data_IF_369989842454
#
_entry.id   IF_369989842454
#
_cell.length_a   1.000
_cell.length_b   1.000
_cell.length_c   1.000
_cell.angle_alpha   90.00
_cell.angle_beta   90.00
_cell.angle_gamma   90.00
#
_symmetry.space_group_name_H-M   'P 1'
#
loop_
_entity.id
_entity.type
_entity.pdbx_description
1 polymer ?
#
# COMPACT_ATOMS: atom_id res chain seq x y z
N UNK A 1 -46.26 28.40 -8.84
CA UNK A 1 -45.22 29.20 -9.48
C UNK A 1 -44.40 29.57 -8.54
N UNK A 2 -43.28 28.95 -8.79
CA UNK A 2 -41.99 28.96 -8.42
C UNK A 2 -41.54 30.65 -8.71
N UNK A 3 -41.99 31.98 -8.20
CA UNK A 3 -41.19 33.33 -8.61
C UNK A 3 -39.53 32.90 -8.73
N UNK A 4 -38.83 32.46 -9.85
CA UNK A 4 -37.88 32.55 -9.77
C UNK A 4 -37.25 34.28 -9.72
N UNK A 5 -36.27 34.27 -8.82
CA UNK A 5 -36.09 35.51 -8.82
C UNK A 5 -34.63 35.81 -9.27
N UNK A 6 -34.33 36.41 -10.65
CA UNK A 6 -33.61 36.75 -11.47
C UNK A 6 -32.17 37.67 -11.36
N UNK A 7 -33.23 38.63 -10.71
CA UNK A 7 -32.43 40.12 -9.85
C UNK A 7 -31.16 39.35 -9.22
N UNK A 8 -31.77 38.30 -8.18
CA UNK A 8 -31.03 37.42 -6.92
C UNK A 8 -29.40 36.72 -7.95
N UNK A 9 -30.32 36.04 -9.49
CA UNK A 9 -28.80 35.65 -10.41
C UNK A 9 -27.70 36.63 -10.85
N UNK A 10 -28.38 37.95 -11.17
CA UNK A 10 -27.08 39.13 -11.49
C UNK A 10 -26.47 39.69 -10.70
N UNK A 11 -27.11 39.45 -9.27
CA UNK A 11 -26.35 39.96 -8.32
C UNK A 11 -25.36 39.26 -7.53
N UNK A 12 -25.69 37.80 -7.60
CA UNK A 12 -24.89 37.00 -7.16
C UNK A 12 -23.34 36.66 -7.89
N UNK A 13 -23.96 36.66 -9.70
CA UNK A 13 -22.55 36.90 -10.69
C UNK A 13 -21.87 38.15 -10.51
N UNK A 14 -22.15 39.45 -10.09
CA UNK A 14 -21.56 40.60 -10.16
C UNK A 14 -20.79 40.20 -9.12
N UNK A 15 -21.47 39.90 -7.33
CA UNK A 15 -20.40 39.69 -6.78
C UNK A 15 -19.91 38.63 -6.65
N UNK A 16 -20.00 37.61 -7.49
CA UNK A 16 -18.82 36.59 -7.61
C UNK A 16 -18.88 35.64 -6.06
N UNK A 17 -20.31 35.49 -6.40
CA UNK A 17 -20.66 34.50 -4.68
C UNK A 17 -21.10 33.03 -5.62
N UNK A 18 -20.07 32.45 -5.78
CA UNK A 18 -20.22 31.28 -6.22
C UNK A 18 -20.98 30.08 -6.24
N UNK A 19 -20.39 29.74 -4.65
CA UNK A 19 -20.93 28.75 -4.20
C UNK A 19 -23.32 29.15 -3.80
N UNK A 20 -23.08 30.31 -3.47
CA UNK A 20 -24.32 30.72 -3.32
C UNK A 20 -25.20 30.36 -4.52
N UNK A 21 -24.66 30.43 -6.19
CA UNK A 21 -25.02 30.76 -7.42
C UNK A 21 -25.52 29.51 -7.82
N UNK A 22 -24.29 28.61 -7.51
CA UNK A 22 -24.71 27.42 -7.65
C UNK A 22 -25.42 26.12 -7.39
N UNK A 23 -26.07 26.96 -5.87
CA UNK A 23 -27.26 26.55 -4.90
C UNK A 23 -28.58 26.48 -5.55
N UNK A 24 -28.55 28.05 -6.01
CA UNK A 24 -29.76 28.50 -6.90
C UNK A 24 -29.93 27.94 -8.52
N UNK A 25 -29.20 27.54 -8.75
CA UNK A 25 -28.73 26.61 -10.73
C UNK A 25 -29.47 25.66 -9.82
N UNK A 26 -29.08 24.55 -9.14
CA UNK A 26 -29.81 23.61 -8.64
C UNK A 26 -30.88 23.60 -8.26
N UNK A 27 -31.97 24.13 -7.49
CA UNK A 27 -33.03 24.58 -7.30
C UNK A 27 -34.11 25.26 -8.42
N UNK A 28 -33.47 25.63 -9.02
CA UNK A 28 -33.87 26.35 -10.19
C UNK A 28 -34.15 24.47 -11.16
N UNK A 29 -32.94 24.06 -11.64
CA UNK A 29 -33.17 23.39 -12.35
C UNK A 29 -33.99 21.87 -12.21
N UNK A 30 -34.15 22.21 -10.91
CA UNK A 30 -35.47 21.12 -10.66
C UNK A 30 -36.39 21.30 -11.23
N UNK A 31 -37.28 23.04 -11.38
CA UNK A 31 -38.30 23.56 -11.54
C UNK A 31 -38.38 24.42 -12.84
N UNK A 32 -37.73 24.76 -13.59
CA UNK A 32 -37.40 25.63 -14.58
C UNK A 32 -36.84 25.37 -15.56
N UNK A 33 -36.55 24.14 -16.11
CA UNK A 33 -35.86 23.22 -17.52
C UNK A 33 -36.65 24.06 -18.93
N UNK A 34 -37.70 25.10 -19.13
CA UNK A 34 -38.02 25.73 -19.93
C UNK A 34 -37.93 27.44 -19.86
N UNK A 35 -37.61 27.74 -19.09
CA UNK A 35 -37.75 29.55 -18.50
C UNK A 35 -36.24 30.09 -19.37
N UNK A 36 -36.61 31.50 -20.47
CA UNK A 36 -35.71 31.92 -21.27
C UNK A 36 -34.75 32.66 -20.48
N UNK A 37 -35.58 33.26 -19.63
CA UNK A 37 -34.83 34.44 -18.72
C UNK A 37 -33.85 33.73 -17.68
N UNK A 38 -34.15 32.34 -17.18
CA UNK A 38 -33.34 31.71 -16.21
C UNK A 38 -32.41 31.10 -17.28
N UNK A 39 -32.27 30.69 -18.53
CA UNK A 39 -30.92 29.88 -19.01
C UNK A 39 -30.40 31.37 -19.66
N UNK A 40 -30.73 32.16 -19.96
CA UNK A 40 -29.97 33.44 -20.05
C UNK A 40 -29.06 33.86 -18.85
N UNK A 41 -29.69 34.05 -17.52
CA UNK A 41 -29.10 34.41 -16.54
C UNK A 41 -27.98 32.93 -16.25
N UNK A 42 -27.84 32.20 -16.36
CA UNK A 42 -27.26 30.84 -16.25
C UNK A 42 -26.11 31.04 -17.49
N UNK A 43 -26.34 31.45 -18.68
CA UNK A 43 -25.39 31.51 -19.53
C UNK A 43 -24.79 32.60 -19.03
N UNK A 44 -24.64 33.47 -18.81
CA UNK A 44 -23.91 35.05 -18.45
C UNK A 44 -23.36 34.53 -16.38
N UNK A 45 -23.76 33.81 -15.94
CA UNK A 45 -22.93 33.01 -15.09
C UNK A 45 -21.76 32.79 -15.71
N UNK A 46 -22.00 31.58 -16.47
CA UNK A 46 -20.70 30.56 -17.20
C UNK A 46 -20.07 31.42 -17.87
N UNK A 47 -20.22 32.44 -18.62
CA UNK A 47 -19.01 33.10 -19.40
C UNK A 47 -18.51 34.01 -18.44
N UNK A 48 -19.07 33.95 -17.45
CA UNK A 48 -18.60 35.22 -16.61
C UNK A 48 -17.43 34.37 -15.21
N UNK A 49 -17.97 32.77 -14.88
CA UNK A 49 -17.50 32.36 -13.87
C UNK A 49 -15.90 31.84 -15.02
N UNK A 50 -16.15 31.45 -16.36
CA UNK A 50 -15.13 30.82 -16.98
C UNK A 50 -13.84 31.75 -17.34
N UNK A 51 -14.52 33.03 -17.29
CA UNK A 51 -13.61 34.25 -17.63
C UNK A 51 -13.03 35.00 -16.17
N UNK A 52 -13.78 34.81 -14.93
CA UNK A 52 -12.73 34.84 -13.67
C UNK A 52 -11.51 33.61 -13.54
N UNK A 53 -12.54 32.24 -13.73
CA UNK A 53 -11.42 30.42 -14.07
C UNK A 53 -10.29 31.37 -14.96
N UNK A 54 -10.23 32.20 -16.09
CA UNK A 54 -8.69 32.15 -16.62
C UNK A 54 -8.07 33.53 -16.01
N UNK A 55 -8.04 34.20 -14.92
CA UNK A 55 -7.88 35.12 -14.42
C UNK A 55 -7.10 34.94 -13.23
N UNK A 56 -7.25 33.57 -12.76
CA UNK A 56 -6.56 32.58 -11.05
C UNK A 56 -7.91 32.85 -10.53
N UNK A 57 -8.60 32.75 -9.98
CA UNK A 57 -9.53 32.92 -8.84
C UNK A 57 -8.55 32.51 -7.73
N UNK A 58 -8.54 33.97 -6.87
CA UNK A 58 -7.93 33.65 -5.83
C UNK A 58 -9.21 33.20 -4.41
N UNK A 59 -9.69 32.32 -4.39
CA UNK A 59 -10.91 31.84 -3.55
C UNK A 59 -10.89 30.61 -2.62
N UNK A 60 -10.67 30.77 -1.69
CA UNK A 60 -10.97 29.68 -0.47
C UNK A 60 -11.70 28.44 -0.78
N UNK A 61 -12.67 28.85 -1.75
CA UNK A 61 -13.65 27.46 -2.15
C UNK A 61 -13.87 27.14 -3.21
N UNK A 62 -13.10 28.01 -4.69
CA UNK A 62 -12.86 27.36 -5.87
C UNK A 62 -12.84 25.79 -5.88
N UNK A 63 -12.17 25.16 -5.39
CA UNK A 63 -12.12 23.80 -5.50
C UNK A 63 -13.22 23.15 -4.78
N UNK A 64 -14.11 23.36 -4.00
CA UNK A 64 -15.75 23.25 -3.94
C UNK A 64 -16.59 23.22 -5.26
N UNK A 65 -16.62 24.67 -5.29
CA UNK A 65 -17.46 24.89 -6.23
C UNK A 65 -17.40 24.36 -8.18
N UNK A 66 -15.89 23.83 -8.43
CA UNK A 66 -15.52 23.18 -9.33
C UNK A 66 -15.98 21.42 -9.36
N UNK A 67 -15.73 21.03 -7.72
CA UNK A 67 -16.36 19.54 -7.97
C UNK A 67 -17.99 19.81 -8.08
N UNK A 68 -18.41 20.82 -7.21
CA UNK A 68 -20.15 21.10 -7.59
C UNK A 68 -20.33 20.78 -8.84
N UNK A 69 -19.79 22.20 -9.50
CA UNK A 69 -20.19 22.34 -10.93
C UNK A 69 -20.12 20.84 -11.67
N UNK A 70 -19.09 20.55 -11.68
CA UNK A 70 -19.09 18.94 -12.12
C UNK A 70 -19.77 17.57 -12.23
N UNK A 71 -20.37 17.58 -10.57
CA UNK A 71 -21.01 17.02 -9.99
C UNK A 71 -22.32 17.00 -10.87
N UNK A 72 -22.77 18.40 -10.96
CA UNK A 72 -24.11 18.71 -11.49
C UNK A 72 -24.12 18.32 -12.92
N UNK A 73 -23.07 18.65 -13.47
CA UNK A 73 -23.00 18.15 -15.31
C UNK A 73 -22.92 16.33 -15.56
N UNK A 74 -22.21 15.98 -15.00
CA UNK A 74 -22.53 13.98 -14.72
C UNK A 74 -23.72 13.85 -13.84
N UNK A 75 -24.08 14.74 -13.65
CA UNK A 75 -25.44 14.00 -12.88
C UNK A 75 -26.86 14.67 -13.78
N UNK A 76 -26.76 15.25 -15.05
CA UNK A 76 -27.02 15.97 -16.29
C UNK A 76 -28.08 16.99 -15.57
N UNK A 77 -28.18 17.46 -14.65
CA UNK A 77 -28.86 18.62 -14.01
C UNK A 77 -28.46 20.01 -14.62
N UNK A 78 -27.31 19.85 -14.86
CA UNK A 78 -26.72 21.31 -15.11
C UNK A 78 -25.73 21.44 -16.37
N UNK A 79 -25.66 20.94 -17.72
CA UNK A 79 -24.96 20.55 -18.83
C UNK A 79 -24.34 21.20 -18.63
N UNK A 80 -22.78 21.21 -19.08
CA UNK A 80 -22.00 21.96 -20.04
C UNK A 80 -21.68 21.55 -21.15
N UNK A 81 -20.93 22.50 -21.86
CA UNK A 81 -20.28 22.15 -23.46
C UNK A 81 -19.59 21.12 -22.68
N UNK A 82 -18.88 20.22 -23.47
CA UNK A 82 -17.54 19.00 -23.30
C UNK A 82 -16.36 19.74 -23.20
N UNK A 83 -16.14 21.33 -23.65
CA UNK A 83 -15.22 22.16 -23.67
C UNK A 83 -14.86 22.56 -22.46
N UNK A 84 -15.80 23.26 -21.76
CA UNK A 84 -15.92 23.66 -20.53
C UNK A 84 -15.97 22.47 -19.48
N UNK A 85 -16.47 21.95 -19.50
CA UNK A 85 -16.23 20.49 -18.74
C UNK A 85 -15.13 19.91 -18.45
N UNK A 86 -14.33 19.84 -19.47
CA UNK A 86 -12.77 19.53 -19.59
C UNK A 86 -12.17 20.66 -19.16
N UNK A 87 -12.51 22.04 -19.17
CA UNK A 87 -11.69 22.69 -18.05
C UNK A 87 -11.68 22.77 -16.77
N UNK A 88 -13.10 22.92 -16.37
CA UNK A 88 -13.04 22.06 -15.00
C UNK A 88 -12.39 21.20 -14.49
N UNK A 89 -12.31 19.98 -15.15
CA UNK A 89 -11.26 18.94 -15.04
C UNK A 89 -9.87 19.04 -14.75
N UNK A 90 -9.34 19.80 -15.54
CA UNK A 90 -7.79 20.67 -15.90
C UNK A 90 -8.26 20.98 -14.25
N UNK A 91 -8.61 22.53 -14.04
CA UNK A 91 -8.08 23.06 -12.97
C UNK A 91 -8.44 22.30 -11.83
N UNK A 92 -9.27 21.05 -11.42
CA UNK A 92 -9.45 20.75 -10.24
C UNK A 92 -8.33 19.38 -10.39
N UNK A 93 -7.64 19.07 -11.35
CA UNK A 93 -6.01 18.33 -11.82
C UNK A 93 -5.18 19.15 -11.51
N UNK A 94 -4.66 20.38 -11.69
CA UNK A 94 -3.91 21.13 -11.46
C UNK A 94 -4.22 21.94 -9.90
N UNK A 95 -5.01 21.83 -8.61
CA UNK A 95 -5.57 22.05 -7.93
C UNK A 95 -4.64 21.03 -6.61
N UNK A 96 -5.48 19.59 -7.14
CA UNK A 96 -4.85 18.54 -6.04
C UNK A 96 -3.60 18.27 -7.07
N UNK A 97 -2.73 18.97 -8.07
CA UNK A 97 -1.47 17.90 -7.81
C UNK A 97 -0.74 19.36 -7.49
N UNK A 98 -1.15 20.55 -6.74
CA UNK A 98 -0.44 21.43 -6.00
C UNK A 98 -0.88 21.20 -4.74
N UNK A 99 -1.31 20.73 -4.14
CA UNK A 99 -1.70 19.81 -2.78
C UNK A 99 -1.08 18.69 -2.42
N UNK A 100 -0.58 17.61 -3.24
CA UNK A 100 0.16 16.28 -3.13
C UNK A 100 -0.57 15.33 -3.06
N UNK A 101 -1.92 15.51 -3.70
CA UNK A 101 -3.08 14.62 -3.76
C UNK A 101 -3.19 14.22 -5.40
N UNK A 102 -2.11 13.70 -5.62
CA UNK A 102 -1.48 12.96 -6.49
C UNK A 102 -2.60 11.87 -7.03
N UNK A 103 -3.03 10.74 -6.35
CA UNK A 103 -4.09 10.34 -6.18
C UNK A 103 -5.71 10.85 -7.20
N UNK A 104 -6.18 12.18 -6.70
CA UNK A 104 -7.37 12.70 -6.79
C UNK A 104 -7.09 13.27 -8.17
N UNK A 105 -5.60 13.52 -8.37
CA UNK A 105 -5.67 14.42 -9.10
C UNK A 105 -5.85 13.11 -10.51
N UNK A 106 -4.91 12.25 -10.75
CA UNK A 106 -5.07 11.01 -11.62
C UNK A 106 -6.91 11.01 -11.64
N UNK A 107 -7.37 11.21 -10.80
CA UNK A 107 -9.34 10.04 -10.83
C UNK A 107 -10.10 11.12 -11.75
N UNK A 108 -9.46 12.47 -11.93
CA UNK A 108 -9.84 13.30 -12.34
C UNK A 108 -9.55 13.54 -13.88
N UNK A 109 -8.00 13.60 -13.91
CA UNK A 109 -7.75 13.43 -15.12
C UNK A 109 -8.10 12.75 -15.92
N UNK A 110 -8.38 11.02 -15.68
CA UNK A 110 -9.28 10.03 -16.44
C UNK A 110 -10.35 10.48 -16.96
N UNK A 111 -11.22 11.81 -17.20
CA UNK A 111 -12.22 12.04 -17.36
C UNK A 111 -12.27 13.28 -18.11
N UNK A 112 -10.69 13.44 -18.73
CA UNK A 112 -10.44 14.64 -19.95
C UNK A 112 -9.01 13.94 -20.41
N UNK A 113 -9.07 12.52 -20.49
CA UNK A 113 -7.67 12.13 -20.78
C UNK A 113 -6.57 12.46 -22.23
N UNK A 114 -7.74 12.85 -22.90
CA UNK A 114 -6.73 14.20 -24.15
C UNK A 114 -6.57 15.73 -23.91
N UNK A 115 -6.77 15.94 -22.92
CA UNK A 115 -6.09 17.10 -22.81
C UNK A 115 -4.04 16.51 -22.23
N UNK A 116 -3.91 17.45 -22.74
CA UNK A 116 -2.33 17.77 -22.44
C UNK A 116 -2.07 17.33 -20.94
N UNK A 117 -2.57 18.47 -20.00
CA UNK A 117 -1.73 18.29 -18.39
C UNK A 117 -2.83 17.04 -17.75
N UNK A 118 -3.77 16.49 -18.36
CA UNK A 118 -4.33 14.88 -17.52
C UNK A 118 -3.94 13.91 -18.18
N UNK A 119 -3.02 13.83 -19.98
CA UNK A 119 -2.48 12.93 -20.03
C UNK A 119 -0.86 12.92 -19.47
N UNK A 120 -0.43 14.22 -18.93
CA UNK A 120 0.77 14.01 -18.03
C UNK A 120 0.41 13.52 -17.07
N UNK A 121 -0.40 13.77 -16.15
CA UNK A 121 -0.70 13.19 -14.71
C UNK A 121 -1.06 11.53 -15.03
N UNK A 122 -2.25 11.18 -16.13
CA UNK A 122 -1.67 9.91 -16.27
C UNK A 122 -0.93 8.90 -16.76
N UNK A 123 0.03 9.58 -17.46
CA UNK A 123 1.42 9.03 -17.54
C UNK A 123 2.16 8.85 -16.48
N UNK A 124 2.51 10.18 -15.83
CA UNK A 124 3.39 9.98 -14.24
C UNK A 124 2.72 8.71 -12.84
N UNK A 125 1.21 9.06 -13.04
CA UNK A 125 0.96 8.33 -12.45
C UNK A 125 1.40 6.47 -12.50
N UNK A 126 1.26 6.13 -14.62
CA UNK A 126 1.70 4.93 -14.83
C UNK A 126 3.18 4.91 -14.98
N UNK A 127 3.55 5.87 -14.75
CA UNK A 127 5.09 5.59 -14.39
C UNK A 127 5.58 5.12 -13.00
N UNK A 128 4.60 5.77 -12.06
CA UNK A 128 4.72 5.60 -10.63
C UNK A 128 4.23 4.01 -10.63
N UNK A 129 3.72 3.24 -10.96
CA UNK A 129 3.07 1.44 -10.90
C UNK A 129 4.61 0.96 -11.70
N UNK A 130 4.29 -0.19 -10.73
CA UNK A 130 5.23 -1.06 -11.08
C UNK A 130 4.94 -1.70 -12.96
N UNK A 131 5.70 -2.00 -13.60
CA UNK A 131 6.19 -2.17 -15.14
C UNK A 131 5.31 -3.62 -15.07
N UNK A 132 4.05 -3.60 -15.84
CA UNK A 132 3.57 -5.21 -16.23
C UNK A 132 3.95 -5.57 -17.10
N UNK A 133 4.18 -6.82 -16.83
CA UNK A 133 4.93 -8.18 -17.47
C UNK A 133 4.09 -9.12 -18.53
N UNK A 134 4.23 -8.76 -19.71
CA UNK A 134 3.58 -9.52 -20.72
C UNK A 134 3.99 -11.21 -20.73
N UNK A 135 3.08 -11.97 -20.63
CA UNK A 135 3.52 -13.73 -20.65
C UNK A 135 2.42 -14.47 -21.26
N UNK A 136 2.15 -15.92 -21.19
CA UNK A 136 1.35 -17.01 -22.02
C UNK A 136 -0.11 -16.80 -21.09
N UNK A 137 -0.34 -16.42 -20.16
CA UNK A 137 -1.34 -16.46 -19.54
C UNK A 137 -1.90 -14.82 -18.57
N UNK A 138 -1.55 -13.85 -19.96
CA UNK A 138 -2.00 -12.28 -19.31
C UNK A 138 -3.44 -12.39 -19.21
N UNK A 139 -4.39 -12.71 -19.37
CA UNK A 139 -5.41 -12.83 -19.80
C UNK A 139 -6.11 -13.12 -18.37
N UNK A 140 -5.28 -13.99 -17.65
CA UNK A 140 -5.97 -14.85 -16.45
C UNK A 140 -4.75 -14.31 -15.16
N UNK A 141 -4.05 -14.01 -15.28
CA UNK A 141 -3.03 -13.99 -14.14
C UNK A 141 -2.15 -12.39 -14.95
N UNK A 142 -2.01 -11.62 -13.58
CA UNK A 142 -1.01 -10.29 -13.77
C UNK A 142 0.27 -10.36 -13.51
N UNK A 143 0.90 -10.57 -14.13
CA UNK A 143 2.53 -10.14 -13.37
C UNK A 143 3.16 -8.71 -13.74
N UNK A 144 3.98 -8.12 -12.73
CA UNK A 144 4.26 -6.90 -12.17
C UNK A 144 5.71 -6.86 -12.14
N UNK A 145 6.73 -5.85 -12.06
CA UNK A 145 8.22 -5.99 -12.06
C UNK A 145 8.43 -4.32 -11.50
N UNK A 146 9.10 -4.03 -10.54
CA UNK A 146 9.67 -2.85 -10.15
C UNK A 146 10.46 -2.57 -11.92
N UNK A 147 10.68 -1.01 -11.58
CA UNK A 147 11.02 -0.10 -12.84
C UNK A 147 12.41 0.14 -12.49
N UNK A 148 13.09 0.64 -11.46
CA UNK A 148 14.18 0.66 -11.21
C UNK A 148 14.76 -0.20 -10.84
N UNK A 149 15.90 -0.76 -10.98
CA UNK A 149 17.26 -1.57 -10.60
C UNK A 149 18.58 -0.67 -9.92
N UNK A 150 18.48 -0.41 -9.01
CA UNK A 150 20.29 -0.17 -8.55
C UNK A 150 21.51 -0.66 -9.43
N UNK A 151 22.19 -0.24 -9.42
CA UNK A 151 23.66 -0.27 -10.21
C UNK A 151 24.45 -1.76 -9.72
N UNK A 152 24.09 -1.32 -8.24
CA UNK A 152 25.09 -2.28 -7.62
C UNK A 152 24.38 -2.85 -6.83
N UNK A 153 24.82 -4.56 -6.74
CA UNK A 153 24.10 -5.76 -6.01
C UNK A 153 24.21 -5.45 -4.63
N UNK A 154 23.58 -5.28 -3.42
CA UNK A 154 23.67 -5.03 -2.74
C UNK A 154 22.74 -6.85 -1.57
N UNK A 155 22.56 -7.95 -2.33
CA UNK A 155 22.51 -9.26 -1.70
C UNK A 155 23.52 -9.62 -0.96
N UNK A 156 23.14 -10.73 0.13
CA UNK A 156 24.18 -11.20 0.83
C UNK A 156 23.32 -12.88 0.74
N UNK A 157 24.88 -13.39 1.69
CA UNK A 157 24.55 -15.05 1.78
C UNK A 157 23.53 -15.50 3.03
N UNK A 158 23.00 -16.53 2.64
CA UNK A 158 21.64 -16.91 3.63
C UNK A 158 22.78 -17.64 5.14
N UNK A 159 24.06 -17.90 4.79
CA UNK A 159 24.37 -18.23 5.59
C UNK A 159 26.04 -17.34 6.14
N UNK A 160 26.19 -16.85 7.29
CA UNK A 160 27.04 -15.65 7.87
C UNK A 160 28.49 -16.84 7.79
N UNK A 161 28.23 -18.18 8.01
CA UNK A 161 29.81 -18.94 8.24
C UNK A 161 29.79 -20.66 7.39
N UNK A 162 30.62 -21.30 7.22
CA UNK A 162 30.78 -22.46 6.97
C UNK A 162 29.79 -23.25 8.03
N UNK A 163 30.10 -23.06 9.51
CA UNK A 163 29.42 -24.08 10.30
C UNK A 163 27.81 -24.16 10.16
N UNK A 164 27.56 -22.81 10.10
CA UNK A 164 25.50 -22.51 9.83
C UNK A 164 25.30 -23.74 8.14
N UNK A 165 26.20 -23.65 7.25
CA UNK A 165 26.60 -24.60 6.19
C UNK A 165 26.20 -25.81 6.78
N UNK A 166 27.03 -26.42 7.07
CA UNK A 166 27.63 -28.14 7.83
C UNK A 166 26.17 -27.96 8.41
N UNK A 167 26.13 -27.33 9.70
CA UNK A 167 25.01 -27.81 10.26
C UNK A 167 23.42 -27.70 9.89
N UNK A 168 23.25 -26.70 8.52
CA UNK A 168 21.89 -26.56 7.80
C UNK A 168 21.81 -28.34 7.23
N UNK A 169 23.02 -28.40 6.51
CA UNK A 169 23.35 -29.38 5.83
C UNK A 169 23.10 -30.65 6.36
N UNK A 170 23.55 -31.24 7.60
CA UNK A 170 23.37 -32.38 8.55
C UNK A 170 22.00 -32.17 9.10
N UNK A 171 21.09 -31.23 9.55
CA UNK A 171 19.29 -31.54 9.77
C UNK A 171 18.94 -31.83 8.56
N UNK A 172 19.43 -31.08 7.28
CA UNK A 172 18.84 -31.46 5.99
C UNK A 172 18.83 -33.14 5.88
N UNK A 173 20.18 -33.69 5.62
CA UNK A 173 20.16 -35.17 5.76
C UNK A 173 19.67 -36.24 6.57
N UNK A 174 19.12 -35.45 8.07
CA UNK A 174 18.29 -36.09 8.88
C UNK A 174 17.65 -36.46 8.30
N UNK A 175 16.64 -35.49 8.38
CA UNK A 175 15.07 -35.41 7.76
C UNK A 175 14.78 -35.37 6.12
N UNK A 176 15.44 -36.18 5.46
CA UNK A 176 15.32 -36.29 4.12
C UNK A 176 13.58 -36.20 3.77
N UNK A 177 12.84 -36.83 4.45
CA UNK A 177 11.24 -36.77 4.26
C UNK A 177 10.51 -35.67 4.86
N UNK A 178 11.46 -34.54 5.17
CA UNK A 178 10.73 -33.59 5.34
C UNK A 178 10.92 -32.55 4.68
N UNK A 179 10.75 -31.32 5.14
CA UNK A 179 11.26 -30.13 3.91
C UNK A 179 11.87 -28.99 5.27
N UNK A 180 13.58 -29.06 5.33
CA UNK A 180 14.25 -28.51 6.33
C UNK A 180 14.29 -26.57 5.62
N UNK A 181 14.25 -25.66 6.73
CA UNK A 181 14.21 -24.72 5.86
C UNK A 181 15.53 -23.54 6.83
N UNK A 182 16.34 -23.08 6.50
CA UNK A 182 16.87 -22.11 7.60
C UNK A 182 16.26 -20.64 7.42
N UNK A 183 16.84 -19.95 8.68
CA UNK A 183 16.60 -18.81 9.03
C UNK A 183 15.49 -18.09 8.84
N UNK A 184 14.36 -19.02 9.95
CA UNK A 184 12.72 -18.93 9.42
C UNK A 184 12.53 -18.11 10.80
N UNK A 185 11.58 -17.39 9.94
CA UNK A 185 10.94 -15.87 11.21
C UNK A 185 10.40 -16.62 12.32
N UNK A 186 9.88 -16.15 13.32
CA UNK A 186 9.30 -16.29 14.34
C UNK A 186 7.67 -16.57 13.66
N UNK A 187 7.28 -15.37 13.71
CA UNK A 187 5.66 -15.34 13.01
C UNK A 187 5.74 -16.11 11.61
N UNK A 188 6.42 -16.67 11.53
CA UNK A 188 6.23 -18.06 10.04
C UNK A 188 5.33 -19.17 10.46
N UNK A 189 5.96 -19.33 11.84
CA UNK A 189 5.77 -20.94 12.40
C UNK A 189 5.18 -21.24 14.04
N UNK A 190 4.62 -19.82 14.39
CA UNK A 190 4.33 -19.73 15.52
C UNK A 190 2.62 -18.82 15.65
N UNK A 191 1.75 -19.13 15.98
CA UNK A 191 0.28 -18.09 15.84
C UNK A 191 0.44 -16.98 17.20
N UNK A 192 0.80 -16.18 16.53
CA UNK A 192 0.97 -14.91 17.64
C UNK A 192 -0.39 -14.22 18.54
N UNK A 193 -1.40 -14.78 17.92
CA UNK A 193 -2.79 -14.12 18.51
C UNK A 193 -3.28 -15.05 19.53
N UNK A 194 -2.11 -16.63 19.49
CA UNK A 194 -2.60 -17.30 20.87
C UNK A 194 -1.41 -17.17 22.38
N UNK A 195 -0.68 -16.40 21.40
CA UNK A 195 0.64 -16.69 22.70
C UNK A 195 0.49 -15.02 23.12
N UNK A 196 -0.11 -14.10 22.46
CA UNK A 196 0.33 -12.52 22.78
C UNK A 196 0.29 -12.33 24.56
N UNK A 197 -0.86 -12.69 24.56
CA UNK A 197 -1.74 -12.10 26.20
C UNK A 197 -0.36 -12.80 27.32
N UNK A 198 0.43 -13.75 27.23
CA UNK A 198 1.25 -14.05 27.69
C UNK A 198 2.74 -13.20 27.28
N UNK A 199 3.09 -12.42 26.23
CA UNK A 199 3.78 -11.84 26.18
C UNK A 199 4.29 -9.80 26.84
N UNK A 200 4.93 -9.36 26.56
CA UNK A 200 5.36 -8.24 27.50
C UNK A 200 5.39 -7.14 26.20
N UNK A 201 5.99 -6.30 26.07
CA UNK A 201 5.68 -5.26 24.74
C UNK A 201 7.23 -5.84 23.63
N UNK A 202 8.43 -5.71 24.64
CA UNK A 202 9.61 -5.72 24.22
C UNK A 202 9.59 -6.91 23.60
N UNK A 203 8.99 -8.38 23.98
CA UNK A 203 8.80 -9.41 23.64
C UNK A 203 7.82 -10.18 22.65
N UNK A 204 6.88 -9.04 22.01
CA UNK A 204 6.08 -9.10 21.11
C UNK A 204 6.54 -7.97 20.07
N UNK A 205 7.51 -7.36 20.38
CA UNK A 205 8.36 -6.83 19.39
C UNK A 205 9.58 -7.44 19.12
N UNK A 206 10.25 -8.29 19.73
CA UNK A 206 11.43 -9.60 19.48
C UNK A 206 10.34 -10.92 18.81
N UNK A 207 9.17 -11.15 18.91
CA UNK A 207 8.44 -12.00 18.40
C UNK A 207 8.36 -11.51 16.66
N UNK A 208 8.27 -10.68 16.21
CA UNK A 208 8.06 -10.19 14.71
C UNK A 208 9.30 -9.65 13.91
N UNK A 209 10.94 -9.40 14.67
CA UNK A 209 12.11 -9.87 14.10
C UNK A 209 13.03 -10.83 14.30
N UNK A 210 12.61 -11.95 15.03
CA UNK A 210 12.98 -12.80 15.59
C UNK A 210 13.10 -14.03 14.77
N UNK A 211 14.52 -14.92 14.05
CA UNK A 211 14.65 -15.92 13.46
C UNK A 211 15.60 -16.75 14.37
N UNK A 212 14.66 -17.90 13.60
CA UNK A 212 14.97 -19.39 13.72
C UNK A 212 15.92 -19.91 12.99
N UNK A 213 17.41 -20.49 13.23
CA UNK A 213 18.29 -21.00 12.47
C UNK A 213 17.85 -22.08 11.72
N UNK A 214 16.95 -23.14 12.11
CA UNK A 214 16.89 -23.78 11.05
C UNK A 214 15.22 -24.66 11.39
N UNK A 215 14.01 -24.68 10.82
CA UNK A 215 13.18 -25.64 10.96
C UNK A 215 13.04 -26.43 10.07
N UNK A 216 12.18 -27.77 10.97
CA UNK A 216 11.76 -29.03 9.74
C UNK A 216 10.31 -28.80 9.69
N UNK A 217 9.89 -29.00 8.24
CA UNK A 217 8.49 -29.12 8.34
C UNK A 217 7.94 -30.58 7.87
N UNK A 218 6.81 -30.53 8.19
CA UNK A 218 6.16 -32.21 7.54
C UNK A 218 5.11 -31.88 6.28
N UNK A 219 5.91 -32.12 5.42
CA UNK A 219 4.77 -31.98 3.86
C UNK A 219 4.16 -32.51 3.31
N UNK A 220 3.83 -33.81 4.25
CA UNK A 220 2.70 -34.91 4.65
C UNK A 220 1.56 -34.40 5.92
N UNK A 221 1.89 -33.38 6.55
CA UNK A 221 1.20 -32.74 7.69
C UNK A 221 0.87 -31.38 7.08
N UNK A 222 0.34 -30.89 5.94
CA UNK A 222 0.08 -29.39 5.68
C UNK A 222 1.56 -28.77 5.81
N UNK A 223 2.60 -28.87 5.75
CA UNK A 223 3.82 -28.47 6.19
C UNK A 223 3.67 -28.14 7.42
N UNK A 224 3.05 -28.98 8.88
CA UNK A 224 3.64 -28.20 10.14
C UNK A 224 4.77 -28.30 10.42
N UNK A 225 4.78 -26.84 10.79
CA UNK A 225 6.66 -26.84 11.65
C UNK A 225 6.77 -28.17 12.62
N UNK A 226 7.73 -28.76 12.87
CA UNK A 226 7.51 -30.46 13.50
C UNK A 226 9.10 -30.04 14.64
N UNK A 227 10.17 -29.22 14.47
CA UNK A 227 11.72 -29.42 15.01
C UNK A 227 11.93 -28.35 14.76
N UNK A 228 12.92 -27.87 15.73
CA UNK A 228 13.21 -25.94 15.74
C UNK A 228 14.79 -25.86 16.56
N UNK A 229 15.45 -25.83 15.59
CA UNK A 229 16.83 -25.30 15.92
C UNK A 229 17.59 -24.03 16.06
N UNK A 230 18.73 -23.90 16.92
CA UNK A 230 19.55 -22.69 16.80
C UNK A 230 20.56 -23.44 17.02
N UNK A 231 21.87 -22.95 15.91
CA UNK A 231 23.06 -22.91 16.27
C UNK A 231 23.92 -21.54 16.89
N UNK A 232 24.09 -22.15 18.38
CA UNK A 232 25.01 -21.19 19.07
C UNK A 232 26.47 -21.32 18.69
N UNK A 233 26.81 -19.99 18.46
CA UNK A 233 27.90 -19.16 18.18
C UNK A 233 28.89 -19.36 19.83
N UNK A 234 30.28 -19.96 19.89
CA UNK A 234 31.34 -19.55 20.99
C UNK A 234 31.54 -18.06 21.12
N UNK A 235 31.03 -17.09 20.60
CA UNK A 235 31.43 -15.87 20.78
C UNK A 235 30.01 -14.68 21.54
N UNK A 236 30.85 -14.54 22.54
CA UNK A 236 29.50 -13.91 23.67
C UNK A 236 28.40 -13.48 24.40
N UNK A 237 28.83 -14.20 25.40
CA UNK A 237 27.63 -14.39 26.21
C UNK A 237 27.16 -12.86 26.76
N UNK A 238 27.02 -11.67 25.85
CA UNK A 238 26.48 -10.46 25.71
C UNK A 238 25.22 -10.53 26.95
N UNK A 239 24.55 -9.80 27.72
CA UNK A 239 23.50 -10.03 28.72
C UNK A 239 22.23 -9.32 27.38
N UNK A 240 22.57 -8.84 25.79
CA UNK A 240 21.32 -8.63 25.45
C UNK A 240 21.29 -10.08 24.78
N UNK A 241 22.40 -10.67 23.97
CA UNK A 241 22.05 -11.99 23.66
C UNK A 241 21.26 -13.09 24.59
N UNK A 242 21.53 -13.03 25.70
CA UNK A 242 21.03 -13.95 26.93
C UNK A 242 19.28 -13.12 27.05
N UNK A 243 19.23 -12.27 27.24
CA UNK A 243 18.02 -11.30 26.99
C UNK A 243 16.92 -11.95 25.82
N UNK A 244 17.64 -11.87 24.62
CA UNK A 244 16.90 -12.44 23.33
C UNK A 244 16.61 -14.26 23.72
N UNK A 245 17.55 -14.90 24.08
CA UNK A 245 17.25 -16.23 24.12
C UNK A 245 16.29 -16.53 25.12
N UNK A 246 16.40 -15.60 26.69
CA UNK A 246 14.88 -15.66 27.41
C UNK A 246 13.74 -15.36 26.38
N UNK A 247 13.64 -14.70 25.40
CA UNK A 247 12.58 -14.07 24.79
C UNK A 247 12.40 -16.07 23.71
N UNK A 248 12.71 -16.20 23.58
CA UNK A 248 12.72 -17.53 22.37
C UNK A 248 11.94 -18.38 23.45
N UNK A 249 12.54 -18.87 24.37
CA UNK A 249 12.04 -19.44 25.86
C UNK A 249 11.05 -19.45 26.16
N UNK A 250 10.51 -18.46 26.36
CA UNK A 250 9.29 -17.89 26.61
C UNK A 250 8.39 -18.29 25.50
N UNK A 251 8.33 -17.52 24.11
CA UNK A 251 7.65 -17.85 23.07
C UNK A 251 7.37 -19.06 22.47
N UNK A 252 8.75 -19.94 22.94
CA UNK A 252 8.41 -21.37 22.89
C UNK A 252 7.71 -22.04 23.56
N UNK A 253 7.83 -21.41 24.97
CA UNK A 253 7.33 -22.38 25.78
C UNK A 253 5.81 -22.22 25.90
N UNK A 254 5.19 -21.12 25.57
CA UNK A 254 3.54 -20.51 25.34
C UNK A 254 3.23 -21.21 23.93
N UNK A 255 3.89 -21.50 23.13
CA UNK A 255 3.48 -22.28 22.00
C UNK A 255 3.72 -23.53 21.71
N UNK A 256 3.94 -24.19 23.16
CA UNK A 256 3.92 -25.60 23.79
C UNK A 256 5.05 -26.17 22.64
N UNK A 257 6.01 -25.53 21.82
CA UNK A 257 7.27 -26.41 21.32
C UNK A 257 8.66 -26.36 22.42
N UNK A 258 9.51 -27.21 21.85
CA UNK A 258 10.70 -27.07 21.91
C UNK A 258 11.88 -26.49 21.14
N UNK A 259 12.63 -25.60 21.74
CA UNK A 259 13.82 -25.39 20.77
C UNK A 259 15.20 -25.80 21.03
N UNK A 260 15.76 -27.02 20.46
CA UNK A 260 16.97 -27.52 20.35
C UNK A 260 18.46 -26.26 20.08
N UNK A 261 18.72 -25.76 21.53
CA UNK A 261 20.55 -25.12 20.99
C UNK A 261 21.41 -25.85 20.86
N UNK A 262 22.22 -25.79 19.50
CA UNK A 262 23.34 -26.77 19.21
C UNK A 262 24.11 -25.79 19.59
N UNK A 263 25.22 -25.93 20.46
CA UNK A 263 26.70 -25.56 20.42
C UNK A 263 27.78 -26.38 20.22
N UNK A 264 28.98 -25.74 19.39
CA UNK A 264 29.96 -26.37 19.48
C UNK A 264 30.86 -26.34 20.25
N UNK A 265 31.76 -27.17 21.16
CA UNK A 265 32.34 -27.32 22.10
C UNK A 265 34.19 -27.48 21.43
N UNK A 266 34.12 -28.02 20.53
CA UNK A 266 35.48 -27.91 19.68
C UNK A 266 35.30 -27.65 18.49
N UNK A 267 36.34 -27.30 17.37
CA UNK A 267 36.89 -27.15 16.26
C UNK A 267 36.66 -28.17 14.89
N UNK A 268 36.58 -29.39 15.77
CA UNK A 268 36.68 -30.48 15.02
C UNK A 268 35.30 -31.75 15.02
N UNK A 269 34.12 -30.49 15.34
CA UNK A 269 32.86 -31.03 14.78
C UNK A 269 32.68 -30.28 13.32
N UNK A 270 31.96 -31.85 12.82
CA UNK A 270 31.81 -31.00 11.01
C UNK A 270 30.07 -31.50 10.42
N UNK A 271 29.85 -31.90 9.43
CA UNK A 271 28.43 -32.03 9.60
C UNK A 271 28.30 -33.32 9.88
N UNK A 272 29.49 -34.57 9.87
CA UNK A 272 28.85 -35.94 10.39
C UNK A 272 28.80 -35.50 11.74
N UNK A 273 29.58 -35.13 12.72
CA UNK A 273 28.96 -34.78 14.05
C UNK A 273 27.46 -34.38 14.33
N UNK A 274 27.15 -33.45 13.53
CA UNK A 274 25.64 -32.99 13.72
C UNK A 274 24.87 -33.91 13.01
N UNK A 275 25.29 -34.92 11.74
CA UNK A 275 24.05 -35.60 11.95
C UNK A 275 23.78 -36.96 12.77
N UNK A 276 25.07 -37.03 13.48
CA UNK A 276 25.01 -38.31 14.71
C UNK A 276 24.34 -37.16 15.81
N UNK A 277 24.59 -36.71 16.19
CA UNK A 277 23.88 -35.41 17.29
C UNK A 277 22.58 -35.33 17.08
N UNK A 278 21.88 -34.83 15.80
CA UNK A 278 20.70 -34.77 16.04
C UNK A 278 19.89 -35.85 15.90
N UNK A 279 20.17 -36.81 15.18
CA UNK A 279 19.43 -38.37 15.07
C UNK A 279 19.06 -39.22 16.56
N UNK A 280 20.02 -38.29 17.81
CA UNK A 280 20.13 -38.97 19.02
C UNK A 280 18.94 -38.11 20.07
N UNK A 281 18.76 -37.00 19.68
CA UNK A 281 18.20 -36.57 20.37
C UNK A 281 16.40 -36.04 19.36
N UNK A 282 16.19 -36.45 18.25
CA UNK A 282 15.22 -36.91 17.86
C UNK A 282 14.41 -37.68 17.66
#
# INVERSE_FOLDING_TARGET
MTNIDYERIYKLTFHKQWSELLELVYQYSKSASSDELVMRAVKTFEDEFFEELDKGIENDNIQSVLENILLLDKGRIYKLSKDRSCRIVVELVKLYSKQGFGKKAYEYAKLCPKNEICAEIINLHQESLPKVLEHSQSNQIRVTQNRDIASVNCTTSLFKSNQEIEFFMGVREVFQMFVVYPNVALSCVIDFEKIKNGLSQEERSFFFRGIIDCVVFDQHNNYKPTKFFELDSSYHDSFEQQKRDNYKDKIFGLAGQKLYRIRKISDNQGRSEFMKLIKEIV
#
